data_IF_143903375255
#
_entry.id   IF_143903375255
#
_cell.length_a   1.000
_cell.length_b   1.000
_cell.length_c   1.000
_cell.angle_alpha   90.00
_cell.angle_beta   90.00
_cell.angle_gamma   90.00
#
_symmetry.space_group_name_H-M   'P 1'
#
loop_
_entity.id
_entity.type
_entity.pdbx_description
1 polymer ?
#
# COMPACT_ATOMS: atom_id res chain seq x y z
N UNK A 1 21.34 -0.47 -8.41
CA UNK A 1 19.74 -0.37 -8.04
C UNK A 1 19.92 0.33 -6.94
N UNK A 2 19.10 1.63 -6.69
CA UNK A 2 19.17 2.69 -5.25
C UNK A 2 18.33 1.10 -4.13
N UNK A 3 19.65 1.72 -3.06
CA UNK A 3 19.99 1.02 -2.15
C UNK A 3 18.47 0.99 -1.16
N UNK A 4 17.96 2.40 -1.52
CA UNK A 4 16.29 3.27 -0.88
C UNK A 4 14.81 2.09 -1.61
N UNK A 5 15.40 1.91 -2.75
CA UNK A 5 14.75 1.48 -3.63
C UNK A 5 13.88 0.22 -3.42
N UNK A 6 15.42 -0.64 -2.72
CA UNK A 6 15.03 -1.86 -2.41
C UNK A 6 14.86 -2.15 -1.00
N UNK A 7 15.11 -1.59 0.20
CA UNK A 7 14.11 -1.27 1.46
C UNK A 7 12.77 -1.26 1.59
N UNK A 8 12.80 -0.17 0.85
CA UNK A 8 10.81 -0.36 -0.06
C UNK A 8 10.45 -1.60 -0.20
N UNK A 9 10.99 -1.63 -1.31
CA UNK A 9 10.26 -2.94 -1.63
C UNK A 9 10.34 -4.03 -0.60
N UNK A 10 11.58 -4.41 0.09
CA UNK A 10 11.90 -5.27 0.99
C UNK A 10 10.85 -4.82 2.38
N UNK A 11 10.51 -3.67 2.59
CA UNK A 11 9.23 -3.44 3.37
C UNK A 11 7.56 -3.83 3.52
N UNK A 12 7.17 -4.01 1.84
CA UNK A 12 5.73 -3.76 1.41
C UNK A 12 6.50 -5.82 1.60
N UNK A 13 7.34 -6.05 1.04
CA UNK A 13 7.41 -7.61 1.05
C UNK A 13 6.93 -8.56 2.35
N UNK A 14 7.09 -8.11 3.42
CA UNK A 14 7.21 -9.18 4.72
C UNK A 14 6.83 -10.00 4.70
N UNK A 15 5.32 -9.99 4.42
CA UNK A 15 4.77 -10.95 4.76
C UNK A 15 4.23 -11.92 3.43
N UNK A 16 5.10 -11.90 2.30
CA UNK A 16 5.06 -12.76 0.99
C UNK A 16 5.85 -13.62 1.10
N UNK A 17 5.33 -15.05 1.08
CA UNK A 17 6.29 -16.63 0.64
C UNK A 17 7.14 -16.24 -0.31
N UNK A 18 6.20 -15.74 -1.53
CA UNK A 18 7.43 -15.76 -2.63
C UNK A 18 7.14 -14.19 -3.49
N UNK A 19 8.00 -13.14 -3.81
CA UNK A 19 8.70 -12.44 -3.95
C UNK A 19 9.45 -12.09 -5.24
N UNK A 20 8.74 -11.65 -6.23
CA UNK A 20 9.12 -11.91 -7.61
C UNK A 20 9.28 -10.10 -7.80
N UNK A 21 10.72 -10.04 -8.52
CA UNK A 21 10.71 -8.77 -9.26
C UNK A 21 11.01 -8.76 -10.83
N UNK A 22 10.29 -8.22 -11.57
CA UNK A 22 10.18 -8.28 -13.03
C UNK A 22 10.43 -9.79 -13.74
N UNK A 23 9.59 -10.23 -12.57
CA UNK A 23 9.02 -12.01 -13.22
C UNK A 23 10.21 -12.71 -12.43
N UNK A 24 11.52 -12.50 -12.07
CA UNK A 24 12.42 -13.25 -11.36
C UNK A 24 12.07 -13.42 -10.30
N UNK A 25 11.79 -14.57 -9.47
CA UNK A 25 11.75 -15.26 -7.61
C UNK A 25 13.16 -14.44 -7.17
N UNK A 26 12.98 -13.77 -6.52
CA UNK A 26 14.07 -13.68 -5.29
C UNK A 26 13.84 -14.47 -4.20
N UNK A 27 14.87 -14.69 -3.11
CA UNK A 27 15.33 -15.54 -2.27
C UNK A 27 14.52 -14.73 -1.08
N UNK A 28 13.00 -14.56 -0.82
CA UNK A 28 12.82 -13.84 0.11
C UNK A 28 13.78 -13.65 1.80
N UNK A 29 14.30 -14.77 2.16
CA UNK A 29 15.31 -14.62 3.09
C UNK A 29 16.02 -14.02 3.03
N UNK A 30 16.94 -13.59 2.05
CA UNK A 30 17.86 -12.04 1.51
C UNK A 30 17.35 -11.00 1.65
N UNK A 31 15.99 -10.98 1.30
CA UNK A 31 15.35 -9.82 1.24
C UNK A 31 15.05 -9.12 3.30
N UNK A 32 15.16 -10.52 4.21
CA UNK A 32 15.06 -9.74 5.51
C UNK A 32 16.26 -9.39 6.54
N UNK A 33 16.65 -8.38 6.27
CA UNK A 33 17.76 -7.67 7.37
C UNK A 33 16.93 -7.74 8.50
N UNK A 34 17.21 -7.55 9.95
CA UNK A 34 16.54 -7.40 11.24
C UNK A 34 16.96 -6.12 11.53
N UNK A 35 15.84 -5.16 10.44
CA UNK A 35 16.01 -3.93 10.37
C UNK A 35 14.54 -3.35 11.06
N UNK A 36 14.75 -2.31 12.18
CA UNK A 36 13.97 -1.36 12.96
C UNK A 36 13.30 -0.56 11.88
N UNK A 37 12.21 -0.23 11.84
CA UNK A 37 11.09 0.42 10.62
C UNK A 37 10.60 1.66 11.84
N UNK A 38 10.84 2.95 11.49
CA UNK A 38 9.90 4.20 12.22
C UNK A 38 8.84 4.43 11.05
N UNK A 39 7.68 3.47 11.39
CA UNK A 39 6.01 4.19 10.75
C UNK A 39 5.55 4.84 11.05
N UNK A 40 4.64 6.03 10.40
CA UNK A 40 3.80 6.41 10.89
C UNK A 40 2.28 6.33 9.38
N UNK A 41 1.03 5.91 9.65
CA UNK A 41 0.01 5.83 9.30
C UNK A 41 -0.73 6.85 9.37
N UNK A 42 -1.00 7.17 8.17
CA UNK A 42 -2.56 8.27 8.37
C UNK A 42 -3.01 8.36 6.85
N UNK A 43 -4.42 8.14 7.23
CA UNK A 43 -6.08 8.13 6.41
C UNK A 43 -6.47 7.14 5.96
N UNK A 44 -8.07 7.05 5.79
CA UNK A 44 -8.31 5.73 5.64
C UNK A 44 -10.45 6.12 5.03
N UNK A 45 -11.27 6.24 4.61
CA UNK A 45 -12.41 6.04 4.67
C UNK A 45 -13.06 5.03 3.68
N UNK A 46 -14.42 3.70 4.39
CA UNK A 46 -15.37 4.43 4.94
C UNK A 46 -16.17 3.22 5.27
N UNK A 47 -16.77 2.73 6.54
CA UNK A 47 -17.88 2.09 7.38
C UNK A 47 -18.78 1.00 6.63
N UNK A 48 -19.13 0.14 7.49
CA UNK A 48 -20.79 -0.06 7.59
C UNK A 48 -20.67 -0.21 9.00
N UNK A 49 -21.97 0.61 9.50
CA UNK A 49 -22.27 0.05 10.91
C UNK A 49 -22.87 -0.55 11.62
N UNK A 50 -21.71 -1.72 12.46
CA UNK A 50 -21.76 -2.16 13.84
C UNK A 50 -20.64 -2.17 14.06
N UNK A 51 -20.48 -2.23 15.74
CA UNK A 51 -19.11 -2.86 16.65
C UNK A 51 -17.97 -2.34 16.52
N UNK A 52 -17.44 -1.27 17.28
CA UNK A 52 -16.28 -1.30 18.01
C UNK A 52 -16.41 -0.19 18.64
N UNK A 53 -16.40 -0.75 19.79
CA UNK A 53 -15.72 0.19 21.62
C UNK A 53 -14.48 -0.13 20.94
N UNK A 54 -13.26 1.01 21.16
CA UNK A 54 -12.18 1.43 21.40
C UNK A 54 -11.73 2.65 22.09
N UNK A 55 -11.49 2.47 23.06
CA UNK A 55 -10.47 3.90 24.29
C UNK A 55 -9.35 3.80 23.59
N UNK A 56 -8.97 5.64 23.88
CA UNK A 56 -8.15 6.19 23.83
C UNK A 56 -6.23 5.06 23.99
N UNK A 57 -5.90 4.99 22.98
CA UNK A 57 -4.77 3.92 22.81
C UNK A 57 -3.49 4.73 22.24
N UNK A 58 -2.95 5.33 22.19
CA UNK A 58 -1.33 5.18 21.78
C UNK A 58 -0.57 4.30 21.35
N UNK A 59 -0.44 3.15 21.11
CA UNK A 59 0.71 2.50 20.90
C UNK A 59 1.50 2.02 19.60
N UNK A 60 2.57 2.21 20.10
CA UNK A 60 4.00 1.89 19.35
C UNK A 60 3.14 0.17 18.79
N UNK A 61 2.73 -0.02 17.29
CA UNK A 61 2.40 -0.79 16.75
C UNK A 61 3.33 -2.00 16.89
N UNK A 62 4.09 -2.79 18.08
CA UNK A 62 5.60 -3.53 17.97
C UNK A 62 4.61 -5.09 17.72
N UNK A 63 4.25 -5.41 16.46
CA UNK A 63 3.34 -6.32 15.56
C UNK A 63 3.32 -6.53 14.12
N UNK A 64 3.39 -7.60 13.75
CA UNK A 64 3.64 -8.35 12.82
C UNK A 64 2.56 -7.89 11.40
N UNK A 65 3.04 -6.88 10.44
CA UNK A 65 2.33 -5.91 9.64
C UNK A 65 1.05 -7.18 8.92
N UNK A 66 0.03 -7.73 8.88
CA UNK A 66 -1.67 -8.12 8.36
C UNK A 66 -2.06 -6.47 7.91
N UNK A 67 -1.99 -6.99 6.67
CA UNK A 67 -2.85 -5.80 5.39
C UNK A 67 -4.33 -5.98 5.97
N UNK A 68 -4.71 -6.67 6.35
CA UNK A 68 -5.98 -7.55 6.58
C UNK A 68 -6.58 -6.50 7.90
N UNK A 69 -5.97 -6.12 8.71
CA UNK A 69 -5.99 -5.24 10.31
C UNK A 69 -6.46 -3.89 10.58
N UNK A 70 -6.42 -3.17 9.24
CA UNK A 70 -6.33 -1.72 8.85
C UNK A 70 -7.55 -1.49 9.23
N UNK A 71 -8.79 -1.51 9.35
CA UNK A 71 -10.05 -1.35 9.33
C UNK A 71 -10.81 0.07 10.56
N UNK A 72 -9.90 0.48 11.20
CA UNK A 72 -10.24 1.17 12.49
C UNK A 72 -10.05 2.62 12.60
N UNK A 73 -9.75 3.49 12.23
CA UNK A 73 -8.82 4.64 12.83
C UNK A 73 -8.88 5.95 11.83
N UNK A 74 -10.28 6.71 11.82
CA UNK A 74 -10.22 7.62 11.17
C UNK A 74 -10.86 9.10 11.39
N UNK A 75 -11.43 9.10 12.63
CA UNK A 75 -11.94 10.39 13.15
C UNK A 75 -10.84 11.96 13.53
N UNK A 76 -9.76 11.42 13.39
CA UNK A 76 -8.94 12.43 14.53
C UNK A 76 -8.09 13.43 13.39
N UNK A 77 -7.59 13.57 12.15
CA UNK A 77 -7.06 14.42 11.46
C UNK A 77 -7.47 15.78 11.07
N UNK A 78 -8.70 15.99 11.26
CA UNK A 78 -9.47 17.30 10.82
C UNK A 78 -8.54 19.04 12.49
N UNK A 79 -7.52 19.32 12.24
CA UNK A 79 -6.44 20.39 12.61
C UNK A 79 -5.13 20.92 11.95
N UNK A 80 -6.02 22.09 11.23
CA UNK A 80 -5.34 23.24 11.30
C UNK A 80 -4.43 23.09 9.80
N UNK A 81 -4.13 22.39 9.22
CA UNK A 81 -3.33 22.34 7.28
C UNK A 81 -3.92 21.19 6.77
N UNK A 82 -4.38 21.18 5.42
CA UNK A 82 -4.75 19.87 4.60
C UNK A 82 -3.39 19.50 4.19
N UNK A 83 -2.88 18.58 4.37
CA UNK A 83 -1.97 17.62 3.69
C UNK A 83 -2.22 17.80 2.43
N UNK A 84 -0.47 18.28 2.07
CA UNK A 84 -0.28 18.20 0.48
C UNK A 84 -0.17 17.38 0.08
N UNK A 85 -1.02 16.32 -0.67
CA UNK A 85 -0.36 15.12 -1.38
C UNK A 85 0.27 15.02 -2.59
N UNK A 86 0.86 14.23 -2.50
CA UNK A 86 1.53 14.48 -4.47
C UNK A 86 0.82 14.12 -5.55
N UNK A 87 0.76 14.69 -6.80
CA UNK A 87 -0.34 14.67 -7.50
C UNK A 87 -0.15 13.34 -8.20
N UNK A 88 0.70 12.78 -8.25
CA UNK A 88 0.84 11.38 -8.66
C UNK A 88 0.13 10.32 -8.03
N UNK A 89 0.04 10.19 -6.59
CA UNK A 89 -0.62 9.66 -5.51
C UNK A 89 -1.62 9.67 -5.60
N UNK A 90 -2.89 11.11 -5.65
CA UNK A 90 -3.67 11.02 -5.80
C UNK A 90 -4.74 10.61 -7.35
N UNK A 91 -3.80 10.44 -8.20
CA UNK A 91 -4.05 9.90 -9.28
C UNK A 91 -3.92 8.58 -9.72
N UNK A 92 -3.20 7.71 -8.61
CA UNK A 92 -3.28 6.49 -8.69
C UNK A 92 -4.13 6.10 -7.65
N UNK A 93 -4.53 6.87 -6.53
CA UNK A 93 -5.98 6.44 -6.02
C UNK A 93 -7.24 6.65 -6.62
N UNK A 94 -7.20 7.75 -7.43
CA UNK A 94 -8.58 7.61 -8.27
C UNK A 94 -8.67 6.74 -9.49
N UNK A 95 -7.34 6.25 -10.07
CA UNK A 95 -7.18 5.54 -11.26
C UNK A 95 -8.17 3.93 -10.92
N UNK A 96 -7.80 3.40 -9.96
CA UNK A 96 -8.10 2.41 -9.11
C UNK A 96 -9.70 2.40 -8.50
N UNK A 97 -10.10 3.52 -8.04
CA UNK A 97 -11.36 3.84 -7.67
C UNK A 97 -12.43 4.28 -8.68
N UNK A 98 -12.18 4.79 -9.49
CA UNK A 98 -12.83 4.84 -11.01
C UNK A 98 -13.39 3.71 -11.76
N UNK A 99 -12.66 2.65 -11.86
CA UNK A 99 -12.83 1.06 -12.05
C UNK A 99 -13.23 0.18 -11.04
N UNK A 100 -12.58 0.67 -9.78
CA UNK A 100 -13.71 -0.43 -8.75
C UNK A 100 -15.12 -0.23 -8.46
N UNK A 101 -15.14 1.65 -8.37
CA UNK A 101 -16.69 1.97 -8.47
C UNK A 101 -17.63 1.45 -9.33
N UNK A 102 -16.85 1.59 -10.78
CA UNK A 102 -17.86 1.03 -12.31
C UNK A 102 -18.22 0.06 -11.84
N UNK A 103 -17.44 -1.39 -10.94
CA UNK A 103 -17.41 -2.74 -11.58
C UNK A 103 -18.22 -3.25 -10.14
N UNK A 104 -18.11 -2.53 -9.34
CA UNK A 104 -18.14 -3.02 -7.59
C UNK A 104 -17.69 -4.26 -7.48
N UNK A 105 -16.13 -4.07 -7.39
CA UNK A 105 -15.81 -5.24 -7.52
C UNK A 105 -14.26 -5.64 -6.58
N UNK A 106 -14.35 -4.52 -5.49
CA UNK A 106 -12.70 -4.16 -4.95
C UNK A 106 -13.00 -2.61 -4.00
N UNK A 107 -11.81 -2.69 -3.54
CA UNK A 107 -11.77 -1.22 -2.35
C UNK A 107 -10.44 -0.79 -2.46
N UNK A 108 -9.73 0.64 -2.39
CA UNK A 108 -8.82 1.51 -2.58
C UNK A 108 -8.36 2.07 -1.26
N UNK A 109 -7.33 2.01 -1.12
CA UNK A 109 -7.08 2.02 0.18
C UNK A 109 -5.36 3.17 0.03
N UNK A 110 -5.51 4.42 1.17
CA UNK A 110 -4.56 4.83 0.59
C UNK A 110 -3.57 5.15 2.06
N UNK A 111 -2.01 4.88 2.30
CA UNK A 111 -1.97 5.24 3.14
C UNK A 111 -0.12 6.07 2.98
N UNK A 112 0.16 6.60 4.33
CA UNK A 112 1.67 7.49 4.66
C UNK A 112 2.22 6.18 5.53
N UNK A 113 3.50 5.73 4.87
CA UNK A 113 4.82 5.09 5.70
C UNK A 113 6.53 5.93 5.89
N UNK A 114 6.52 6.01 6.88
CA UNK A 114 7.94 6.86 7.05
C UNK A 114 9.05 5.50 7.09
N UNK A 115 10.04 5.71 6.19
CA UNK A 115 11.44 4.77 5.93
C UNK A 115 12.60 5.72 5.90
N UNK A 116 13.47 5.70 7.07
CA UNK A 116 14.79 6.35 6.77
C UNK A 116 14.09 8.06 6.98
N UNK A 117 13.08 7.54 8.10
CA UNK A 117 12.43 9.67 7.96
C UNK A 117 12.03 10.01 6.65
N UNK A 118 12.09 9.39 5.37
CA UNK A 118 11.43 9.55 4.59
C UNK A 118 10.11 9.50 4.14
N UNK A 119 9.26 10.18 4.03
CA UNK A 119 7.29 10.25 3.62
C UNK A 119 7.04 9.28 2.38
N UNK A 120 6.59 8.11 2.65
CA UNK A 120 6.27 7.51 1.24
C UNK A 120 4.67 7.58 1.29
N UNK A 121 4.20 7.77 0.12
CA UNK A 121 2.98 7.57 -0.25
C UNK A 121 2.78 6.52 -0.85
N UNK A 122 1.20 5.71 -0.63
CA UNK A 122 0.92 4.19 -0.87
C UNK A 122 -0.30 4.56 -1.15
N UNK A 123 -0.34 3.67 -2.40
CA UNK A 123 -1.81 3.43 -2.91
C UNK A 123 -2.12 1.87 -3.09
N UNK A 124 -2.90 1.55 -2.15
CA UNK A 124 -3.40 0.02 -2.51
C UNK A 124 -4.66 -0.21 -3.07
N UNK A 125 -4.88 -1.45 -4.08
CA UNK A 125 -6.08 -1.34 -4.51
C UNK A 125 -6.24 -3.17 -4.17
N UNK A 126 -7.39 -3.57 -3.76
CA UNK A 126 -7.64 -5.05 -3.61
C UNK A 126 -8.75 -5.46 -4.07
N UNK A 127 -9.03 -6.41 -4.87
CA UNK A 127 -10.11 -7.09 -5.76
C UNK A 127 -10.88 -8.13 -4.35
N UNK A 128 -12.02 -8.07 -4.44
CA UNK A 128 -12.97 -9.00 -3.68
C UNK A 128 -12.41 -10.46 -4.09
N UNK A 129 -11.78 -10.54 -4.58
CA UNK A 129 -11.34 -11.78 -4.69
C UNK A 129 -9.93 -12.01 -4.22
N UNK A 130 -9.18 -11.20 -3.70
CA UNK A 130 -8.11 -11.11 -3.30
C UNK A 130 -6.80 -10.56 -4.14
N UNK A 131 -6.88 -10.51 -5.23
CA UNK A 131 -5.73 -9.91 -5.70
C UNK A 131 -5.73 -8.33 -5.39
N UNK A 132 -4.50 -8.23 -5.31
CA UNK A 132 -4.14 -6.43 -5.35
C UNK A 132 -3.08 -5.83 -5.76
N UNK A 133 -3.11 -4.37 -6.16
CA UNK A 133 -2.24 -3.96 -6.74
C UNK A 133 -1.61 -2.68 -5.89
N UNK A 134 -0.82 -2.25 -5.76
CA UNK A 134 0.58 -1.13 -4.78
C UNK A 134 1.55 -0.43 -5.64
N UNK A 135 0.93 0.72 -5.17
CA UNK A 135 1.90 1.66 -6.24
C UNK A 135 2.37 2.78 -4.99
N UNK A 136 3.80 2.82 -5.17
CA UNK A 136 4.25 3.61 -4.19
C UNK A 136 4.83 5.03 -4.33
N UNK A 137 4.85 6.06 -3.85
CA UNK A 137 5.67 7.15 -4.01
C UNK A 137 6.29 8.02 -3.18
N UNK A 138 7.72 8.94 -3.55
CA UNK A 138 8.03 9.90 -2.61
C UNK A 138 7.46 11.29 -2.31
N UNK A 139 7.80 12.09 -1.73
CA UNK A 139 7.14 13.37 -1.32
C UNK A 139 7.04 14.33 -2.80
N UNK A 140 7.72 14.00 -3.61
CA UNK A 140 7.44 14.60 -5.04
C UNK A 140 6.60 14.06 -5.99
N UNK A 141 5.87 12.77 -5.85
CA UNK A 141 5.14 11.89 -6.41
C UNK A 141 5.70 11.24 -7.52
N UNK A 142 7.43 10.89 -7.40
CA UNK A 142 7.95 10.00 -8.64
C UNK A 142 7.98 8.80 -7.75
N UNK A 143 7.30 8.05 -8.65
CA UNK A 143 6.93 6.23 -8.43
C UNK A 143 8.56 5.46 -7.47
N UNK A 144 8.19 5.12 -6.94
CA UNK A 144 9.75 4.47 -6.47
C UNK A 144 9.66 2.91 -6.25
N UNK A 145 8.50 2.64 -6.71
CA UNK A 145 7.78 1.15 -6.89
C UNK A 145 6.54 0.55 -7.13
N UNK A 146 6.13 -0.33 -7.65
CA UNK A 146 4.96 -0.86 -8.18
C UNK A 146 4.63 -2.62 -8.18
N UNK A 147 3.62 -3.01 -7.48
CA UNK A 147 3.97 -4.25 -7.17
C UNK A 147 1.95 -5.04 -7.83
N UNK A 148 2.22 -5.55 -7.87
CA UNK A 148 0.73 -6.93 -7.71
C UNK A 148 0.91 -7.79 -6.66
N UNK A 149 -0.20 -8.37 -6.05
CA UNK A 149 -0.32 -9.22 -4.76
C UNK A 149 -1.18 -10.12 -5.31
N UNK A 150 -0.72 -11.53 -4.79
CA UNK A 150 -2.29 -12.60 -5.10
C UNK A 150 -2.12 -13.64 -4.18
N UNK A 151 -2.67 -13.49 -3.05
CA UNK A 151 -2.54 -14.78 -2.23
C UNK A 151 -1.28 -14.39 -1.08
N UNK A 152 -0.11 -15.33 -1.09
CA UNK A 152 0.92 -15.12 -0.53
C UNK A 152 1.62 -15.01 -1.36
N UNK A 153 1.68 -13.97 -2.71
CA UNK A 153 2.37 -13.83 -3.62
C UNK A 153 2.70 -12.13 -3.90
N UNK A 154 4.08 -11.56 -4.15
CA UNK A 154 4.26 -10.50 -4.42
C UNK A 154 4.82 -10.48 -5.44
N UNK A 155 4.45 -9.73 -6.26
CA UNK A 155 5.24 -9.14 -8.03
C UNK A 155 5.47 -7.47 -7.93
N UNK A 156 6.99 -7.34 -8.26
CA UNK A 156 7.31 -5.96 -8.41
C UNK A 156 7.40 -5.82 -10.04
N UNK A 157 6.66 -5.10 -10.66
CA UNK A 157 7.29 -4.91 -11.74
C UNK A 157 6.88 -2.91 -11.61
N UNK A 158 7.74 -2.47 -12.99
CA UNK A 158 7.06 -1.10 -13.59
C UNK A 158 5.91 -1.05 -13.50
N UNK A 159 5.35 0.62 -12.84
CA UNK A 159 4.57 1.06 -12.61
C UNK A 159 3.21 0.59 -14.18
N UNK A 160 3.80 1.13 -15.30
CA UNK A 160 3.23 0.96 -16.26
C UNK A 160 2.50 -0.56 -16.40
N UNK A 161 3.49 -1.47 -16.49
CA UNK A 161 3.12 -3.24 -16.70
C UNK A 161 1.88 -3.24 -15.37
N UNK A 162 1.77 -2.50 -14.04
CA UNK A 162 0.99 -2.89 -12.91
C UNK A 162 -0.35 -2.68 -13.29
N UNK A 163 -0.09 -1.06 -14.05
CA UNK A 163 -1.34 -0.50 -14.57
C UNK A 163 -2.24 -0.74 -15.91
N UNK A 164 -1.63 -1.59 -16.16
CA UNK A 164 -2.00 -2.28 -17.85
C UNK A 164 -2.64 -3.59 -17.37
N UNK A 165 -1.63 -4.56 -16.42
CA UNK A 165 -2.23 -5.80 -15.78
C UNK A 165 -3.98 -5.86 -15.32
N UNK A 166 -3.78 -4.41 -14.30
CA UNK A 166 -5.13 -4.28 -13.55
C UNK A 166 -6.11 -3.58 -14.92
N UNK A 167 -5.82 -3.41 -15.68
CA UNK A 167 -6.82 -2.56 -16.84
C UNK A 167 -7.42 -4.21 -17.87
N UNK A 168 -6.69 -4.70 -17.90
CA UNK A 168 -6.84 -6.15 -18.92
C UNK A 168 -7.93 -7.13 -17.85
N UNK A 169 -7.90 -6.48 -16.32
CA UNK A 169 -8.52 -7.64 -15.96
C UNK A 169 -10.21 -7.29 -15.75
N UNK A 170 -10.28 -5.77 -15.70
CA UNK A 170 -11.65 -5.03 -15.38
C UNK A 170 -12.03 -4.56 -16.85
N UNK A 171 -11.64 -4.97 -17.99
CA UNK A 171 -12.56 -4.22 -19.27
C UNK A 171 -12.65 -5.71 -19.79
N UNK A 172 -12.27 -6.79 -19.26
CA UNK A 172 -12.82 -8.24 -20.27
C UNK A 172 -14.84 -8.37 -19.35
#
# INVERSE_FOLDING_TARGET
MNDFIQKIKLFYSQNYKEVYNEGELIDAKSLYPSQSWDFEVSGLENYSEEEAYLEECGYSLKTQFNLEDVPKLVNELLLKTKPRYPENFVKSYRFYQQVFKKTDSGSVCTFVVTINRLRIFTSYAISDGGDGWLEIFDIGGNNLGAARTNGTRIAWHSLDFIRDNFQRRYQE
#
